data_IF_366995017698
#
_entry.id   IF_366995017698
#
_cell.length_a   1.000
_cell.length_b   1.000
_cell.length_c   1.000
_cell.angle_alpha   90.00
_cell.angle_beta   90.00
_cell.angle_gamma   90.00
#
_symmetry.space_group_name_H-M   'P 1'
#
loop_
_entity.id
_entity.type
_entity.pdbx_description
1 polymer ?
#
# COMPACT_ATOMS: atom_id res chain seq x y z
N UNK A 1 17.27 -13.04 -17.08
CA UNK A 1 16.86 -14.51 -16.27
C UNK A 1 15.75 -14.14 -15.05
N UNK A 2 15.43 -12.48 -14.59
CA UNK A 2 14.34 -12.67 -13.63
C UNK A 2 12.81 -12.95 -13.62
N UNK A 3 12.32 -13.16 -15.41
CA UNK A 3 10.99 -13.35 -15.77
C UNK A 3 10.71 -14.87 -15.54
N UNK A 4 11.50 -15.75 -14.76
CA UNK A 4 11.04 -17.19 -14.14
C UNK A 4 10.61 -17.56 -13.18
N UNK A 5 11.33 -16.06 -12.17
CA UNK A 5 11.20 -16.50 -10.71
C UNK A 5 10.07 -15.85 -10.68
N UNK A 6 9.20 -15.16 -10.77
CA UNK A 6 7.80 -14.84 -10.66
C UNK A 6 6.54 -15.61 -10.83
N UNK A 7 6.46 -16.31 -11.37
CA UNK A 7 5.79 -17.27 -12.29
C UNK A 7 5.25 -17.99 -11.41
N UNK A 8 5.27 -18.15 -10.02
CA UNK A 8 4.12 -19.10 -9.24
C UNK A 8 3.11 -18.67 -9.06
N UNK A 9 2.12 -19.31 -9.69
CA UNK A 9 0.66 -19.07 -10.07
C UNK A 9 -0.38 -18.66 -8.16
N UNK A 10 0.54 -18.93 -7.21
CA UNK A 10 -0.15 -18.44 -6.16
C UNK A 10 0.01 -17.24 -5.71
N UNK A 11 1.17 -16.10 -6.15
CA UNK A 11 1.37 -15.02 -5.52
C UNK A 11 0.55 -13.87 -6.69
N UNK A 12 0.04 -13.89 -7.31
CA UNK A 12 -0.61 -13.10 -8.70
C UNK A 12 -1.76 -12.66 -8.32
N UNK A 13 -2.56 -13.27 -7.91
CA UNK A 13 -4.08 -12.87 -7.93
C UNK A 13 -4.50 -11.42 -7.72
N UNK A 14 -3.77 -10.92 -6.88
CA UNK A 14 -3.31 -9.66 -5.98
C UNK A 14 -2.38 -8.52 -6.54
N UNK A 15 -1.42 -9.48 -7.30
CA UNK A 15 0.14 -8.58 -7.60
C UNK A 15 -1.25 -7.54 -8.92
N UNK A 16 -0.16 -6.11 -8.61
CA UNK A 16 -0.37 -5.49 -9.91
C UNK A 16 0.61 -5.39 -10.79
N UNK A 17 0.48 -5.16 -11.74
CA UNK A 17 1.84 -5.09 -13.02
C UNK A 17 2.13 -3.36 -13.05
N UNK A 18 3.87 -3.90 -12.92
CA UNK A 18 4.22 -2.57 -12.64
C UNK A 18 5.74 -2.66 -13.67
N UNK A 19 5.94 -1.65 -14.95
CA UNK A 19 6.78 -1.55 -15.28
C UNK A 19 7.61 -0.31 -14.64
N UNK A 20 9.16 -0.81 -14.59
CA UNK A 20 9.88 0.50 -14.26
C UNK A 20 10.86 0.70 -15.47
N UNK A 21 10.39 2.09 -15.84
CA UNK A 21 11.07 2.74 -16.90
C UNK A 21 12.54 3.72 -16.55
N UNK A 22 13.33 3.70 -16.97
CA UNK A 22 14.36 3.88 -16.31
C UNK A 22 15.10 4.84 -18.10
N UNK A 23 15.01 6.39 -18.22
CA UNK A 23 15.07 7.19 -19.58
C UNK A 23 16.01 8.54 -19.17
N UNK A 24 16.02 8.65 -19.73
CA UNK A 24 17.26 9.84 -19.74
C UNK A 24 16.45 11.33 -20.89
N UNK A 25 16.27 10.50 -22.02
CA UNK A 25 15.17 11.58 -22.97
C UNK A 25 13.85 10.31 -23.31
N UNK A 26 13.24 11.59 -24.42
CA UNK A 26 12.31 11.38 -24.81
C UNK A 26 11.87 11.70 -26.40
N UNK A 27 11.52 10.76 -27.41
CA UNK A 27 11.19 10.73 -28.89
C UNK A 27 9.74 10.42 -29.17
N UNK A 28 8.92 11.65 -29.33
CA UNK A 28 7.51 11.62 -29.94
C UNK A 28 8.08 10.59 -31.38
N UNK A 29 8.29 9.49 -31.71
CA UNK A 29 8.13 9.12 -33.34
C UNK A 29 8.48 7.70 -33.05
N UNK A 30 8.19 6.56 -33.94
CA UNK A 30 8.22 4.86 -34.47
C UNK A 30 6.99 4.53 -34.44
N UNK A 31 6.87 3.07 -34.78
CA UNK A 31 6.00 2.33 -34.89
C UNK A 31 4.85 2.46 -33.93
N UNK A 32 5.45 2.66 -32.69
CA UNK A 32 4.62 2.65 -31.26
C UNK A 32 4.64 4.03 -30.60
N UNK A 33 3.40 4.74 -30.46
CA UNK A 33 3.88 6.22 -29.79
C UNK A 33 3.91 5.54 -28.08
N UNK A 34 4.91 6.11 -27.56
CA UNK A 34 5.41 5.62 -26.22
C UNK A 34 4.18 5.97 -25.23
N UNK A 35 3.35 7.05 -25.30
CA UNK A 35 2.19 7.53 -24.96
C UNK A 35 1.26 6.78 -24.77
N UNK A 36 0.62 6.42 -26.16
CA UNK A 36 -0.42 5.08 -26.09
C UNK A 36 -0.27 3.76 -25.64
N UNK A 37 1.18 3.19 -25.59
CA UNK A 37 1.05 2.47 -24.89
C UNK A 37 1.20 2.20 -23.63
N UNK A 38 1.88 3.54 -23.10
CA UNK A 38 1.79 4.14 -21.60
C UNK A 38 0.14 4.23 -21.43
N UNK A 39 -0.41 5.02 -21.80
CA UNK A 39 -2.23 4.78 -21.71
C UNK A 39 -2.49 3.51 -21.33
N UNK A 40 -2.69 2.51 -22.41
CA UNK A 40 -3.10 1.39 -22.38
C UNK A 40 -2.68 0.47 -21.14
N UNK A 41 -1.40 0.41 -21.11
CA UNK A 41 -1.27 -0.44 -19.91
C UNK A 41 -1.37 0.37 -18.48
N UNK A 42 -1.95 1.67 -18.40
CA UNK A 42 -2.12 2.13 -17.11
C UNK A 42 -4.14 1.89 -17.25
N UNK A 43 -4.45 1.87 -18.15
CA UNK A 43 -6.21 1.30 -18.68
C UNK A 43 -5.96 -0.11 -18.13
N UNK A 44 -5.36 -0.99 -18.02
CA UNK A 44 -4.95 -2.03 -17.54
C UNK A 44 -4.91 -2.49 -15.93
N UNK A 45 -4.90 -1.44 -15.84
CA UNK A 45 -4.55 -1.76 -14.04
C UNK A 45 -3.13 -2.23 -13.78
N UNK A 46 -2.15 -1.66 -15.04
CA UNK A 46 -0.94 -1.56 -14.32
C UNK A 46 -0.49 0.04 -13.96
N UNK A 47 0.84 -0.23 -13.39
CA UNK A 47 1.51 1.34 -13.02
C UNK A 47 2.92 1.19 -13.81
N UNK A 48 3.10 2.45 -14.21
CA UNK A 48 4.46 2.41 -14.43
C UNK A 48 5.33 3.91 -14.32
N UNK A 49 6.28 3.78 -13.55
CA UNK A 49 6.97 4.10 -12.77
C UNK A 49 8.44 4.01 -13.59
N UNK A 50 8.83 5.61 -13.92
CA UNK A 50 9.13 7.11 -15.00
C UNK A 50 10.73 7.42 -14.29
N UNK A 51 11.51 6.62 -14.05
CA UNK A 51 12.70 7.48 -13.57
C UNK A 51 13.48 8.18 -13.86
N UNK A 52 13.31 9.30 -14.31
CA UNK A 52 14.29 10.29 -15.38
C UNK A 52 15.52 10.55 -14.77
N UNK A 53 16.32 10.26 -15.25
CA UNK A 53 18.18 9.93 -15.08
C UNK A 53 18.70 11.23 -16.28
N UNK A 54 18.72 12.46 -15.07
CA UNK A 54 19.30 13.70 -15.67
C UNK A 54 21.06 13.95 -15.43
N UNK A 55 21.52 13.57 -15.96
CA UNK A 55 23.19 13.66 -16.57
C UNK A 55 23.75 14.69 -15.63
N UNK A 56 24.96 15.25 -15.62
CA UNK A 56 25.77 16.05 -14.51
C UNK A 56 25.30 17.55 -14.84
N UNK A 57 24.77 17.75 -16.27
CA UNK A 57 24.78 18.88 -17.06
C UNK A 57 23.35 18.97 -17.84
N UNK A 58 22.87 18.31 -17.44
CA UNK A 58 21.34 17.86 -18.09
C UNK A 58 20.35 18.35 -17.32
N UNK A 59 18.95 18.61 -18.17
CA UNK A 59 17.35 19.12 -17.37
C UNK A 59 16.64 17.71 -17.26
N UNK A 60 16.02 17.83 -16.40
CA UNK A 60 14.45 16.89 -16.46
C UNK A 60 13.97 16.82 -17.43
N UNK A 61 13.92 16.03 -18.42
CA UNK A 61 12.41 15.79 -19.51
C UNK A 61 11.33 15.62 -19.33
N UNK A 62 10.77 17.06 -18.97
CA UNK A 62 9.19 16.95 -18.49
C UNK A 62 8.15 15.93 -19.27
N UNK A 63 8.80 15.49 -20.81
CA UNK A 63 7.94 14.57 -21.47
C UNK A 63 7.74 13.14 -20.82
N UNK A 64 8.68 12.84 -20.17
CA UNK A 64 8.72 11.39 -19.45
C UNK A 64 7.77 11.43 -18.19
N UNK A 65 7.19 12.46 -17.62
CA UNK A 65 6.21 12.73 -16.28
C UNK A 65 4.75 12.49 -17.45
N UNK A 66 4.70 12.40 -18.25
CA UNK A 66 2.92 12.38 -19.16
C UNK A 66 3.00 10.24 -18.99
N UNK A 67 4.46 9.98 -19.36
CA UNK A 67 4.20 8.36 -19.19
C UNK A 67 4.05 7.92 -18.37
N UNK A 68 4.39 8.53 -16.93
CA UNK A 68 4.34 7.71 -15.85
C UNK A 68 2.83 7.49 -15.37
N UNK A 69 2.51 6.92 -14.64
CA UNK A 69 1.53 6.58 -13.40
C UNK A 69 1.22 7.85 -12.59
N UNK A 70 -0.05 8.53 -12.49
CA UNK A 70 0.09 9.29 -11.53
C UNK A 70 0.77 8.80 -9.93
N UNK A 71 1.45 9.42 -9.32
CA UNK A 71 2.16 9.25 -8.12
C UNK A 71 3.82 8.47 -8.22
N UNK A 72 4.37 8.49 -9.81
CA UNK A 72 5.58 7.32 -10.03
C UNK A 72 6.22 8.08 -11.14
N UNK A 73 6.78 9.27 -10.70
CA UNK A 73 7.49 10.12 -11.79
C UNK A 73 8.67 10.40 -10.48
N UNK A 74 9.93 9.67 -11.20
CA UNK A 74 11.05 10.32 -9.88
C UNK A 74 12.18 11.01 -10.82
N UNK A 75 12.65 11.31 -10.04
CA UNK A 75 14.21 11.73 -10.86
C UNK A 75 15.51 11.55 -9.97
N UNK A 76 16.68 11.37 -10.59
CA UNK A 76 17.95 11.31 -9.57
C UNK A 76 18.27 12.22 -8.96
N UNK A 77 18.01 13.49 -9.32
CA UNK A 77 18.29 14.78 -8.77
C UNK A 77 17.45 14.75 -7.29
N UNK A 78 16.25 13.95 -7.19
CA UNK A 78 15.80 14.27 -5.73
C UNK A 78 15.65 12.79 -4.84
N UNK A 79 16.35 11.54 -5.47
CA UNK A 79 17.03 10.45 -5.27
C UNK A 79 18.24 10.12 -5.36
N UNK A 80 18.65 10.86 -4.24
CA UNK A 80 20.52 10.66 -3.80
C UNK A 80 21.05 9.40 -3.10
N UNK A 81 19.72 8.26 -2.68
CA UNK A 81 19.73 7.39 -1.94
C UNK A 81 19.60 5.94 -2.73
N UNK A 82 18.36 6.40 -3.83
CA UNK A 82 17.83 5.17 -4.26
C UNK A 82 16.38 5.02 -3.71
N UNK A 83 16.02 5.67 -2.08
CA UNK A 83 15.19 5.20 -1.49
C UNK A 83 14.02 5.81 -2.21
N UNK A 84 13.27 6.55 -3.13
CA UNK A 84 12.54 6.84 -3.41
C UNK A 84 12.38 5.48 -4.66
N UNK A 85 12.82 5.24 -5.62
CA UNK A 85 12.30 3.92 -6.47
C UNK A 85 12.23 2.56 -5.77
N UNK A 86 13.08 2.95 -4.07
CA UNK A 86 12.57 2.10 -3.17
C UNK A 86 10.83 1.91 -2.51
N UNK A 87 10.60 3.20 -2.50
CA UNK A 87 9.45 3.64 -2.17
C UNK A 87 8.08 3.62 -3.27
N UNK A 88 8.94 4.14 -4.13
CA UNK A 88 7.67 3.93 -5.54
C UNK A 88 7.23 2.14 -5.63
N UNK A 89 8.20 1.71 -4.99
CA UNK A 89 7.96 -0.07 -5.13
C UNK A 89 7.33 -0.70 -4.15
N UNK A 90 7.12 -0.12 -2.74
CA UNK A 90 6.88 0.06 -1.92
C UNK A 90 5.66 0.15 -1.45
N UNK A 91 5.33 1.72 -1.39
CA UNK A 91 4.39 2.67 -1.14
C UNK A 91 3.28 2.28 -1.83
N UNK A 92 3.16 1.58 -3.16
CA UNK A 92 2.21 1.30 -3.78
C UNK A 92 0.98 0.82 -2.99
N UNK A 93 1.08 0.34 -2.08
CA UNK A 93 -0.07 -0.26 -0.59
C UNK A 93 -0.25 -0.25 0.50
N UNK A 94 1.06 0.12 1.58
CA UNK A 94 1.15 -0.13 3.01
C UNK A 94 1.87 0.71 3.59
N UNK A 95 1.83 0.70 4.52
CA UNK A 95 2.73 1.85 5.11
C UNK A 95 2.40 1.68 6.81
N UNK A 96 2.84 0.16 7.25
CA UNK A 96 3.05 0.11 8.92
C UNK A 96 3.82 0.88 9.44
N UNK A 97 3.60 1.05 11.08
CA UNK A 97 4.10 2.11 12.13
C UNK A 97 4.05 1.09 12.78
N UNK A 98 4.91 1.38 13.83
CA UNK A 98 5.28 -0.16 15.06
C UNK A 98 5.10 0.75 16.18
N UNK A 99 4.53 2.17 16.10
CA UNK A 99 4.21 3.10 17.08
C UNK A 99 2.51 2.50 17.20
N UNK A 100 2.25 1.85 19.03
CA UNK A 100 0.95 1.81 19.09
C UNK A 100 0.33 3.92 19.59
N UNK A 101 -0.78 3.35 18.78
CA UNK A 101 -1.65 4.91 19.15
C UNK A 101 -3.21 3.68 18.75
N UNK A 102 -4.24 5.18 19.77
CA UNK A 102 -5.55 5.35 19.42
C UNK A 102 -5.68 5.14 18.15
N UNK A 103 -7.27 4.78 18.09
CA UNK A 103 -7.63 4.32 16.01
C UNK A 103 -7.85 5.94 15.53
N UNK A 104 -8.18 7.06 16.55
CA UNK A 104 -8.28 8.31 15.96
C UNK A 104 -6.86 9.09 15.79
N UNK A 105 -5.75 8.89 16.27
CA UNK A 105 -4.65 9.57 16.20
C UNK A 105 -3.66 8.31 15.07
N UNK A 106 -4.06 7.19 15.06
CA UNK A 106 -4.04 6.40 13.63
C UNK A 106 -4.61 6.98 12.45
N UNK A 107 -5.64 7.34 12.30
CA UNK A 107 -6.08 7.91 11.20
C UNK A 107 -5.89 9.24 10.62
N UNK A 108 -5.62 9.96 11.83
CA UNK A 108 -4.77 11.22 11.57
C UNK A 108 -3.98 11.40 10.82
N UNK A 109 -2.81 10.58 11.24
CA UNK A 109 -1.35 10.56 10.86
C UNK A 109 -1.55 9.97 9.25
N UNK A 110 -2.28 8.48 9.30
CA UNK A 110 -2.69 8.39 7.89
C UNK A 110 -3.05 9.27 6.95
N UNK A 111 -3.50 9.62 7.04
CA UNK A 111 -4.58 11.61 6.84
C UNK A 111 -3.34 11.88 6.33
N UNK A 112 -2.51 12.40 7.49
CA UNK A 112 -1.58 13.86 7.23
C UNK A 112 -0.40 13.11 6.22
N UNK A 113 -0.04 11.60 5.62
CA UNK A 113 0.40 10.99 4.55
C UNK A 113 -0.39 10.99 3.33
N UNK A 114 -1.45 11.36 3.10
CA UNK A 114 -2.47 11.48 1.97
C UNK A 114 -3.10 9.82 1.92
N UNK A 115 -3.22 9.30 3.04
CA UNK A 115 -4.24 8.42 2.73
C UNK A 115 -4.99 8.27 3.87
N UNK A 116 -5.58 6.58 4.59
CA UNK A 116 -6.35 6.17 5.14
C UNK A 116 -5.67 4.88 6.06
N UNK A 117 -6.36 4.67 7.12
CA UNK A 117 -5.92 3.33 7.89
C UNK A 117 -5.51 2.34 6.82
N UNK A 118 -5.11 1.14 6.68
CA UNK A 118 -5.05 0.27 5.93
C UNK A 118 -6.44 -0.73 5.79
N UNK A 119 -7.10 -0.86 4.48
CA UNK A 119 -8.88 -1.56 5.22
C UNK A 119 -8.79 -2.80 5.12
N UNK A 120 -7.31 -3.80 4.52
CA UNK A 120 -7.96 -4.72 5.28
C UNK A 120 -9.41 -5.66 4.78
N UNK A 121 -10.09 -5.35 3.76
CA UNK A 121 -11.20 -6.32 3.38
C UNK A 121 -11.37 -7.29 2.79
N UNK A 122 -10.24 -8.12 2.82
CA UNK A 122 -10.39 -9.73 2.71
C UNK A 122 -9.54 -9.64 3.23
N UNK A 123 -9.53 -11.39 3.33
CA UNK A 123 -8.29 -11.99 4.26
C UNK A 123 -6.74 -11.98 3.63
N UNK A 124 -6.58 -12.00 2.61
CA UNK A 124 -5.31 -11.82 1.86
C UNK A 124 -4.79 -10.53 2.04
N UNK A 125 -5.48 -9.83 2.33
CA UNK A 125 -5.24 -8.33 3.15
C UNK A 125 -4.00 -8.40 4.07
N UNK A 126 -5.26 -8.87 5.02
CA UNK A 126 -4.66 -8.95 6.21
C UNK A 126 -4.00 -9.67 6.18
N UNK A 127 -3.35 -10.96 5.74
CA UNK A 127 -2.61 -11.47 5.63
C UNK A 127 -1.48 -11.18 5.30
N UNK A 128 -1.16 -10.38 3.99
CA UNK A 128 -0.12 -9.40 3.82
C UNK A 128 0.47 -8.67 4.58
N UNK A 129 -0.40 -7.99 5.64
CA UNK A 129 -0.37 -6.72 6.77
C UNK A 129 0.60 -7.34 7.87
N UNK A 130 0.32 -8.83 8.04
CA UNK A 130 0.82 -9.29 8.98
C UNK A 130 1.92 -10.56 8.84
N UNK A 131 2.92 -10.19 9.00
CA UNK A 131 4.92 -11.10 8.83
C UNK A 131 4.43 -12.45 8.64
N UNK A 132 3.52 -13.46 9.50
CA UNK A 132 3.42 -14.24 9.48
C UNK A 132 3.09 -14.81 7.21
N UNK A 133 3.07 -14.57 7.01
CA UNK A 133 2.71 -15.30 5.41
C UNK A 133 3.84 -15.01 4.59
N UNK A 134 4.71 -13.69 4.97
CA UNK A 134 5.49 -13.91 3.69
C UNK A 134 6.46 -15.29 3.30
N UNK A 135 6.55 -15.41 2.27
CA UNK A 135 6.95 -16.87 1.72
C UNK A 135 8.34 -16.90 2.46
N UNK A 136 9.12 -18.09 2.73
CA UNK A 136 10.74 -18.18 2.32
C UNK A 136 11.51 -17.75 1.72
N UNK A 137 10.84 -17.32 0.55
CA UNK A 137 11.70 -16.86 -0.83
C UNK A 137 12.33 -15.75 -0.75
N UNK A 138 10.88 -14.80 0.09
CA UNK A 138 11.26 -13.60 0.34
C UNK A 138 12.52 -13.17 1.44
N UNK A 139 12.37 -14.28 2.38
CA UNK A 139 13.80 -13.72 3.59
C UNK A 139 15.26 -13.94 2.87
N UNK A 140 14.98 -14.48 2.23
CA UNK A 140 16.65 -14.94 1.05
C UNK A 140 17.06 -13.44 -0.01
N UNK A 141 15.91 -12.72 0.06
CA UNK A 141 16.58 -11.15 -0.77
C UNK A 141 17.28 -10.49 0.09
N UNK A 142 18.54 -9.74 -0.86
CA UNK A 142 18.99 -8.86 0.01
C UNK A 142 18.74 -7.59 0.87
N UNK A 143 18.50 -7.13 2.13
CA UNK A 143 17.60 -6.40 2.77
C UNK A 143 16.97 -4.94 2.14
N UNK A 144 17.81 -4.87 0.55
CA UNK A 144 17.55 -3.71 -0.10
C UNK A 144 16.11 -3.71 -0.49
N UNK A 145 15.33 -4.91 -0.67
CA UNK A 145 14.20 -5.20 -1.45
C UNK A 145 13.24 -5.80 -0.65
N UNK A 146 13.13 -5.68 0.92
CA UNK A 146 12.57 -6.37 1.92
C UNK A 146 12.36 -5.63 3.41
N UNK A 147 11.75 -4.23 2.96
CA UNK A 147 11.10 -3.22 4.32
C UNK A 147 9.93 -2.48 3.48
N UNK A 148 9.06 -3.19 2.26
CA UNK A 148 7.72 -2.68 2.66
C UNK A 148 7.10 -3.06 4.15
N UNK A 149 6.55 -1.89 4.44
CA UNK A 149 6.07 -1.87 5.59
C UNK A 149 5.37 -3.45 6.45
N UNK A 150 5.92 -4.00 7.51
CA UNK A 150 5.09 -5.00 7.96
C UNK A 150 4.85 -5.10 9.37
N UNK A 151 3.82 -5.53 9.73
CA UNK A 151 3.37 -5.95 11.44
C UNK A 151 4.39 -7.25 12.02
N UNK A 152 4.79 -6.60 13.27
CA UNK A 152 5.54 -7.88 13.84
C UNK A 152 4.65 -9.39 13.92
N UNK A 153 4.94 -10.73 13.31
CA UNK A 153 4.15 -11.77 13.24
C UNK A 153 3.54 -11.94 14.73
N UNK A 154 2.10 -11.85 14.42
CA UNK A 154 1.02 -12.00 16.06
C UNK A 154 0.79 -10.44 16.28
N UNK A 155 1.40 -9.56 16.08
CA UNK A 155 0.64 -8.28 16.71
C UNK A 155 -0.58 -8.28 16.39
N UNK A 156 -1.60 -7.49 17.28
CA UNK A 156 -2.63 -7.31 17.02
C UNK A 156 -2.57 -5.76 16.58
N UNK A 157 -3.34 -5.68 15.46
CA UNK A 157 -3.08 -4.05 14.55
C UNK A 157 -4.20 -3.67 14.30
N UNK A 158 -4.66 -2.03 14.11
CA UNK A 158 -5.99 -1.26 13.71
C UNK A 158 -6.39 -1.76 12.33
N UNK A 159 -6.81 -1.57 11.64
CA UNK A 159 -7.96 -1.85 10.41
C UNK A 159 -8.35 -0.12 10.51
N UNK A 160 -8.99 -0.42 8.64
CA UNK A 160 -9.83 0.84 8.63
C UNK A 160 -11.04 0.72 8.79
N UNK A 161 -11.92 -0.34 9.54
CA UNK A 161 -13.09 -0.42 9.74
C UNK A 161 -13.37 -0.14 11.06
N UNK A 162 -14.43 0.87 10.71
CA UNK A 162 -15.18 1.71 12.14
C UNK A 162 -17.07 1.59 12.03
N UNK A 163 -17.80 1.34 13.63
CA UNK A 163 -18.77 1.59 13.48
C UNK A 163 -19.36 3.08 13.23
N UNK A 164 -20.31 3.15 12.30
CA UNK A 164 -20.46 4.34 12.12
C UNK A 164 -22.00 4.47 13.05
N UNK A 165 -22.14 5.64 13.63
CA UNK A 165 -23.14 5.66 14.65
C UNK A 165 -24.62 6.23 13.80
N UNK A 166 -24.61 7.15 12.66
CA UNK A 166 -25.93 7.19 12.17
C UNK A 166 -26.26 6.88 11.06
N UNK A 167 -25.38 5.39 10.73
CA UNK A 167 -25.64 4.50 9.81
C UNK A 167 -26.01 3.41 10.08
N UNK A 168 -25.80 2.70 11.47
CA UNK A 168 -26.29 1.77 12.19
C UNK A 168 -25.23 0.24 11.34
N UNK A 169 -24.29 0.93 10.75
CA UNK A 169 -23.12 -0.10 10.33
C UNK A 169 -22.00 0.48 10.36
N UNK A 170 -21.18 -0.59 9.95
CA UNK A 170 -19.91 -0.52 9.43
C UNK A 170 -19.17 -0.42 8.28
N UNK A 171 -18.21 0.83 8.65
CA UNK A 171 -17.69 1.32 7.33
C UNK A 171 -16.49 1.63 7.32
N UNK A 172 -15.98 1.60 6.35
CA UNK A 172 -14.04 1.50 6.17
C UNK A 172 -13.75 3.26 5.60
N UNK A 173 -12.52 3.34 6.18
CA UNK A 173 -11.95 4.63 6.26
C UNK A 173 -11.65 5.25 4.69
N UNK A 174 -12.04 4.54 3.75
CA UNK A 174 -12.50 5.11 1.97
C UNK A 174 -13.84 5.82 2.04
N UNK A 175 -14.62 5.29 3.11
CA UNK A 175 -15.89 5.77 2.64
C UNK A 175 -16.95 4.18 2.22
N UNK A 176 -16.32 3.20 1.98
CA UNK A 176 -17.17 2.36 1.61
C UNK A 176 -18.01 1.55 2.49
N UNK A 177 -19.34 1.06 2.11
CA UNK A 177 -19.91 0.28 3.38
C UNK A 177 -19.34 -1.26 3.43
N UNK A 178 -19.39 -1.75 4.50
CA UNK A 178 -18.88 -3.34 4.96
C UNK A 178 -19.71 -4.40 3.67
N UNK A 179 -19.75 -4.85 2.76
CA UNK A 179 -19.73 -5.68 1.90
C UNK A 179 -20.25 -6.82 3.17
N UNK A 180 -21.42 -7.38 2.11
CA UNK A 180 -22.57 -8.62 3.27
C UNK A 180 -21.91 -9.60 2.70
N UNK A 181 -21.00 -9.59 2.74
CA UNK A 181 -20.21 -11.27 2.61
C UNK A 181 -19.59 -11.82 3.75
N UNK A 182 -19.15 -12.74 4.11
CA UNK A 182 -18.50 -13.56 5.14
C UNK A 182 -17.01 -12.86 5.44
N UNK A 183 -17.31 -12.21 6.48
CA UNK A 183 -15.77 -11.16 7.00
C UNK A 183 -15.37 -12.36 8.06
N UNK A 184 -13.95 -12.31 8.58
CA UNK A 184 -13.17 -13.11 9.02
C UNK A 184 -13.70 -12.31 10.72
N UNK A 185 -15.08 -12.50 11.46
CA UNK A 185 -14.80 -12.39 12.76
C UNK A 185 -14.94 -13.42 13.79
N UNK A 186 -14.00 -12.84 14.51
CA UNK A 186 -13.49 -13.74 15.73
C UNK A 186 -14.92 -14.30 16.51
N UNK A 187 -15.90 -13.69 16.56
CA UNK A 187 -17.08 -14.03 16.85
C UNK A 187 -18.39 -13.70 15.95
N UNK A 188 -19.47 -14.46 15.50
CA UNK A 188 -20.22 -14.25 14.43
C UNK A 188 -20.77 -12.35 15.13
N UNK A 189 -20.81 -11.77 13.67
CA UNK A 189 -21.13 -9.94 14.25
C UNK A 189 -22.44 -9.87 14.93
N UNK A 190 -22.31 -9.73 16.46
CA UNK A 190 -22.81 -9.50 16.98
C UNK A 190 -24.12 -8.41 17.42
N UNK A 191 -24.98 -7.89 17.26
CA UNK A 191 -25.48 -6.37 17.21
C UNK A 191 -24.18 -5.48 17.94
N UNK A 192 -23.83 -4.75 17.10
CA UNK A 192 -23.21 -3.67 17.50
C UNK A 192 -22.82 -3.26 19.33
N UNK A 193 -22.08 -3.22 20.07
CA UNK A 193 -21.73 -3.48 21.50
C UNK A 193 -21.24 -1.87 21.48
N UNK A 194 -22.19 -1.20 22.35
CA UNK A 194 -22.20 -0.14 22.80
C UNK A 194 -20.57 0.19 23.62
N UNK A 195 -19.97 1.16 22.84
CA UNK A 195 -18.09 1.46 23.41
C UNK A 195 -17.05 0.75 22.42
N UNK A 196 -17.41 -0.01 21.71
CA UNK A 196 -16.61 -0.94 21.18
C UNK A 196 -16.59 -0.62 19.35
N UNK A 197 -16.77 1.01 18.93
CA UNK A 197 -16.80 1.21 18.14
C UNK A 197 -15.76 0.98 16.85
N UNK A 198 -14.92 0.59 17.15
CA UNK A 198 -13.49 0.44 15.89
C UNK A 198 -13.24 -1.03 16.07
N UNK A 199 -12.35 -1.47 15.01
CA UNK A 199 -11.97 -3.06 14.95
C UNK A 199 -10.41 -2.95 14.34
N UNK A 200 -10.22 -4.33 15.46
CA UNK A 200 -8.67 -4.37 15.18
C UNK A 200 -8.91 -5.87 14.28
N UNK A 201 -7.53 -6.39 14.44
CA UNK A 201 -7.23 -7.93 13.72
C UNK A 201 -6.49 -8.41 14.80
N UNK A 202 -6.82 -9.43 15.31
CA UNK A 202 -6.11 -10.38 16.68
C UNK A 202 -5.60 -11.39 15.76
N UNK A 203 -4.53 -12.21 16.26
CA UNK A 203 -3.98 -13.84 15.68
C UNK A 203 -5.27 -14.64 16.40
N UNK A 204 -5.72 -15.74 15.78
CA UNK A 204 -6.17 -16.58 15.88
C UNK A 204 -5.76 -18.10 15.67
N UNK A 205 -4.97 -18.50 16.68
CA UNK A 205 -4.12 -19.68 15.79
C UNK A 205 -3.37 -19.45 14.22
N UNK A 206 -3.84 -20.15 13.48
CA UNK A 206 -2.98 -19.68 12.28
C UNK A 206 -3.97 -18.31 11.16
N UNK A 207 -4.94 -18.58 12.09
CA UNK A 207 -6.14 -17.43 11.25
C UNK A 207 -5.92 -15.79 11.99
N UNK A 208 -6.24 -15.06 11.30
CA UNK A 208 -6.49 -13.42 11.33
C UNK A 208 -7.64 -13.03 11.76
N UNK A 209 -8.45 -12.72 12.58
CA UNK A 209 -9.85 -12.83 12.71
C UNK A 209 -10.08 -11.04 13.52
N UNK A 210 -11.18 -10.88 12.97
CA UNK A 210 -11.66 -9.16 13.55
C UNK A 210 -12.59 -9.12 14.35
N UNK A 211 -11.75 -8.09 15.79
CA UNK A 211 -12.78 -7.85 16.54
C UNK A 211 -13.03 -6.74 16.94
N UNK A 212 -14.44 -5.94 17.18
CA UNK A 212 -14.14 -5.00 18.08
C UNK A 212 -13.82 -4.58 19.07
N UNK A 213 -13.55 -3.29 19.39
CA UNK A 213 -12.98 -2.67 21.03
C UNK A 213 -12.72 -1.51 20.89
N UNK A 214 -12.90 -0.57 21.71
CA UNK A 214 -12.60 0.46 22.45
C UNK A 214 -11.95 1.14 21.45
N UNK A 215 -12.28 2.17 20.71
CA UNK A 215 -11.32 3.26 19.86
C UNK A 215 -10.33 3.68 20.86
N UNK A 216 -9.94 3.82 21.77
CA UNK A 216 -9.38 4.23 22.91
C UNK A 216 -7.87 3.52 22.98
N UNK A 217 -8.14 2.28 23.43
CA UNK A 217 -7.13 1.14 23.00
C UNK A 217 -5.97 1.59 22.20
N UNK A 218 -4.63 1.05 22.34
CA UNK A 218 -3.85 1.38 21.91
C UNK A 218 -3.06 0.11 21.22
N UNK A 219 -2.79 0.50 19.53
CA UNK A 219 -2.52 -0.94 18.50
C UNK A 219 -1.50 -0.51 17.93
N UNK A 220 -0.76 -1.43 17.22
CA UNK A 220 -0.08 -0.97 15.50
C UNK A 220 -1.02 -0.74 14.57
N UNK A 221 -0.42 0.07 13.66
CA UNK A 221 -1.30 0.24 12.56
C UNK A 221 -1.03 0.58 11.24
N UNK A 222 -1.52 0.59 10.40
CA UNK A 222 -0.74 0.64 8.94
C UNK A 222 -1.38 1.62 8.06
N UNK A 223 -1.07 2.47 7.23
CA UNK A 223 -1.54 3.28 6.36
C UNK A 223 -1.61 2.73 4.98
N UNK A 224 -2.67 3.05 4.11
CA UNK A 224 -2.93 2.48 2.37
C UNK A 224 -2.59 3.88 2.44
N UNK A 225 -1.64 4.48 1.53
CA UNK A 225 -1.19 5.62 0.87
C UNK A 225 -0.85 5.15 0.03
N UNK A 226 -1.37 6.34 -1.23
CA UNK A 226 -1.10 6.55 -2.62
C UNK A 226 0.35 6.63 -2.09
N UNK A 227 1.43 5.82 -3.41
CA UNK A 227 2.76 6.46 -3.92
C UNK A 227 2.73 7.77 -4.06
N UNK A 228 3.93 8.00 -3.07
CA UNK A 228 4.61 9.35 -3.39
C UNK A 228 5.15 10.16 -4.75
N UNK A 229 4.39 11.03 -5.22
CA UNK A 229 5.44 11.72 -5.84
C UNK A 229 6.09 13.24 -5.90
N UNK A 230 6.35 13.68 -7.18
CA UNK A 230 6.25 15.45 -6.81
C UNK A 230 5.08 16.30 -5.99
N UNK A 231 4.10 15.70 -6.64
CA UNK A 231 2.79 16.70 -5.70
C UNK A 231 2.29 15.71 -4.55
N UNK A 232 2.65 14.68 -3.82
CA UNK A 232 2.55 14.00 -2.61
C UNK A 232 3.58 13.74 -1.81
N UNK A 233 4.17 14.33 -1.01
CA UNK A 233 5.26 14.31 -0.56
C UNK A 233 5.21 13.37 0.69
N UNK A 234 5.82 12.06 0.78
CA UNK A 234 5.90 11.35 1.89
C UNK A 234 6.69 11.91 2.82
N UNK A 235 6.32 12.28 4.30
CA UNK A 235 7.24 12.41 4.97
C UNK A 235 7.86 11.13 5.86
N UNK A 236 9.09 11.30 5.72
CA UNK A 236 9.74 10.30 6.22
C UNK A 236 9.26 9.77 7.76
N UNK A 237 9.61 8.69 8.01
CA UNK A 237 9.05 8.08 9.09
C UNK A 237 10.35 8.56 10.27
N UNK A 238 10.07 9.61 11.18
CA UNK A 238 10.70 10.14 12.01
C UNK A 238 10.96 8.82 13.63
#
# INVERSE_FOLDING_TARGET
MAALQFQTEADRPNARNVIVLMATSYYVGGAFAPGQVAAQFKEDNGVLVVYNYVEEHGFPETELESLASPGYFLTNTEDNNGDAIRRALCDGCYSAKQAQTNYQLATNRCRSEGGFIALGKEQNQTEYLDKSTLSPLIRNFPPILMTCSEFNSGSSFWIGLKWEQIKQSYEWADGSALASTAQPWASSPSPHQTGVDCVRVVPQGSNLVWAPVDCRETFTYSCEVSPCDSQTFCTQDV
#
